data_IF_417242056993
#
_entry.id   IF_417242056993
#
_cell.length_a   1.000
_cell.length_b   1.000
_cell.length_c   1.000
_cell.angle_alpha   90.00
_cell.angle_beta   90.00
_cell.angle_gamma   90.00
#
_symmetry.space_group_name_H-M   'P 1'
#
loop_
_entity.id
_entity.type
_entity.pdbx_description
1 polymer ?
#
# COMPACT_ATOMS: atom_id res chain seq x y z
N UNK A 1 -11.17 6.40 -3.17
CA UNK A 1 -10.45 7.62 -2.67
C UNK A 1 -9.67 6.64 -1.09
N UNK A 2 -8.88 6.92 -0.61
CA UNK A 2 -8.56 6.44 0.54
C UNK A 2 -9.10 7.61 1.70
N UNK A 3 -9.94 7.90 2.94
CA UNK A 3 -9.57 8.87 3.52
C UNK A 3 -9.14 8.37 5.10
N UNK A 4 -8.36 8.98 5.80
CA UNK A 4 -7.75 9.24 6.68
C UNK A 4 -8.09 8.26 7.68
N UNK A 5 -9.19 7.49 8.45
CA UNK A 5 -10.01 6.84 9.03
C UNK A 5 -9.40 5.25 8.12
N UNK A 6 -9.36 5.32 6.86
CA UNK A 6 -8.77 4.07 6.17
C UNK A 6 -7.17 3.85 6.51
N UNK A 7 -6.36 4.89 6.25
CA UNK A 7 -5.45 5.03 6.35
C UNK A 7 -4.90 3.92 7.54
N UNK A 8 -5.58 3.67 8.68
CA UNK A 8 -5.25 2.98 9.68
C UNK A 8 -5.45 1.87 9.67
N UNK A 9 -6.22 1.73 8.76
CA UNK A 9 -7.01 0.19 8.54
C UNK A 9 -5.86 -0.58 7.09
N UNK A 10 -5.71 0.24 6.53
CA UNK A 10 -4.09 0.47 5.79
C UNK A 10 -3.12 -0.65 6.01
N UNK A 11 -2.36 0.20 7.34
CA UNK A 11 -1.43 -0.60 8.00
C UNK A 11 -1.44 -1.60 8.07
N UNK A 12 -0.56 -2.84 7.99
CA UNK A 12 -0.53 -4.05 8.07
C UNK A 12 -1.66 -4.96 7.70
N UNK A 13 -2.35 -4.41 6.53
CA UNK A 13 -3.16 -4.80 5.39
C UNK A 13 -2.05 -5.52 4.45
N UNK A 14 -2.69 -6.31 3.55
CA UNK A 14 -1.79 -7.23 2.43
C UNK A 14 -1.91 -5.90 1.04
N UNK A 15 -1.30 -6.14 0.74
CA UNK A 15 -0.86 -5.55 -0.51
C UNK A 15 -0.69 -6.33 -1.79
N UNK A 16 -1.15 -6.03 -3.37
CA UNK A 16 -1.40 -6.84 -3.79
C UNK A 16 -1.49 -6.57 -5.11
N UNK A 17 -0.88 -6.64 -6.42
CA UNK A 17 -0.45 -5.65 -7.96
C UNK A 17 -1.64 -6.06 -8.39
N UNK A 18 -1.82 -5.45 -9.60
CA UNK A 18 -3.00 -5.18 -10.77
C UNK A 18 -2.93 -7.10 -11.65
N UNK A 19 -2.10 -7.61 -11.44
CA UNK A 19 -2.33 -8.68 -11.54
C UNK A 19 -2.99 -9.69 -10.65
N UNK A 20 -3.34 -9.58 -9.43
CA UNK A 20 -3.42 -10.16 -8.55
C UNK A 20 -2.76 -11.12 -7.17
N UNK A 21 -1.30 -10.38 -8.19
CA UNK A 21 -0.05 -10.97 -7.65
C UNK A 21 0.02 -10.62 -5.87
N UNK A 22 0.70 -11.08 -4.48
CA UNK A 22 0.89 -10.74 -2.82
C UNK A 22 2.33 -9.84 -3.79
N UNK A 23 2.01 -8.73 -3.41
CA UNK A 23 3.27 -8.34 -2.97
C UNK A 23 4.24 -8.10 -1.53
N UNK A 24 3.31 -7.75 -0.76
CA UNK A 24 3.78 -7.71 0.99
C UNK A 24 2.66 -7.77 1.82
N UNK A 25 3.22 -7.16 2.93
CA UNK A 25 2.45 -6.38 4.19
C UNK A 25 3.05 -5.10 3.99
N UNK A 26 1.91 -4.19 4.28
CA UNK A 26 1.82 -3.10 4.29
C UNK A 26 2.20 -2.28 5.64
N UNK A 27 3.62 -1.51 5.16
CA UNK A 27 4.25 -1.44 6.53
C UNK A 27 3.91 0.11 7.24
N UNK A 28 3.71 1.63 6.17
CA UNK A 28 4.25 2.70 6.34
C UNK A 28 3.02 3.25 5.56
N UNK A 29 2.32 4.90 5.58
CA UNK A 29 1.47 5.48 4.55
C UNK A 29 2.15 6.91 4.99
N UNK A 30 2.72 7.15 3.48
CA UNK A 30 3.11 8.76 3.53
C UNK A 30 2.46 9.61 3.00
N UNK A 31 1.95 10.94 2.94
CA UNK A 31 1.19 11.73 2.88
C UNK A 31 2.05 13.30 1.89
N UNK A 32 1.26 13.38 0.81
CA UNK A 32 1.45 14.52 0.23
C UNK A 32 1.53 15.75 1.31
N UNK A 33 2.35 16.91 1.59
CA UNK A 33 2.65 17.59 2.30
C UNK A 33 1.89 19.05 1.91
N UNK A 34 1.15 18.58 0.65
CA UNK A 34 0.42 19.93 -0.14
C UNK A 34 -1.01 19.71 -0.05
N UNK A 35 -1.64 18.49 0.18
CA UNK A 35 -2.95 17.85 -0.07
C UNK A 35 -3.25 16.97 0.77
N UNK A 36 -2.32 16.80 1.91
CA UNK A 36 -2.80 16.21 3.11
C UNK A 36 -3.29 14.70 2.33
N UNK A 37 -3.24 14.57 1.33
CA UNK A 37 -3.63 12.80 0.46
C UNK A 37 -2.43 11.58 0.84
N UNK A 38 -2.94 10.89 1.01
CA UNK A 38 -1.97 9.49 0.95
C UNK A 38 -1.79 8.96 -0.43
N UNK A 39 0.23 9.62 -0.66
CA UNK A 39 0.71 9.21 -1.94
C UNK A 39 1.66 7.72 -2.08
N UNK A 40 1.82 7.36 -0.79
CA UNK A 40 2.97 6.56 -1.09
C UNK A 40 2.61 5.44 0.14
N UNK A 41 2.59 3.85 -0.14
CA UNK A 41 3.06 3.32 0.68
C UNK A 41 4.16 2.10 1.02
N UNK A 42 4.93 1.60 2.34
CA UNK A 42 5.58 1.08 2.31
C UNK A 42 5.30 -0.41 2.18
N UNK A 43 5.88 -1.41 1.40
CA UNK A 43 5.45 -2.64 1.54
C UNK A 43 6.68 -3.66 1.53
N UNK A 44 6.50 -4.68 2.60
CA UNK A 44 7.38 -5.48 2.81
C UNK A 44 7.66 -7.21 2.04
N UNK A 45 8.37 -6.67 0.81
CA UNK A 45 8.33 -7.74 -0.18
C UNK A 45 9.27 -9.11 -0.08
N UNK A 46 9.84 -9.01 1.16
CA UNK A 46 11.20 -10.19 1.40
C UNK A 46 10.38 -11.26 2.37
N UNK A 47 11.01 -12.46 2.49
CA UNK A 47 10.82 -13.48 3.55
C UNK A 47 11.50 -12.82 4.51
N UNK A 48 10.77 -12.67 5.54
CA UNK A 48 11.04 -12.01 6.60
C UNK A 48 11.00 -10.85 7.05
N UNK A 49 10.37 -9.82 5.94
CA UNK A 49 10.18 -8.17 5.65
C UNK A 49 11.44 -7.74 5.41
N UNK A 50 12.61 -8.02 5.58
CA UNK A 50 13.88 -7.47 5.51
C UNK A 50 14.14 -6.68 4.30
N UNK A 51 13.46 -6.47 3.69
CA UNK A 51 12.76 -5.74 2.43
C UNK A 51 11.79 -5.20 2.08
N UNK A 52 11.83 -3.68 2.03
CA UNK A 52 10.94 -2.80 1.79
C UNK A 52 10.01 -2.38 0.38
N UNK A 53 9.73 -2.06 0.13
CA UNK A 53 9.55 -1.54 -1.22
C UNK A 53 8.58 0.11 -1.16
N UNK A 54 8.70 0.67 -1.65
CA UNK A 54 7.65 2.07 -2.28
C UNK A 54 6.88 1.84 -3.02
N UNK A 55 5.27 2.16 -2.62
CA UNK A 55 4.70 2.01 -3.78
C UNK A 55 3.38 2.92 -3.71
N UNK A 56 3.25 3.67 -4.96
CA UNK A 56 2.56 4.71 -5.16
C UNK A 56 1.00 4.32 -4.55
N UNK A 57 0.44 4.91 -4.07
CA UNK A 57 -1.63 4.96 -3.88
C UNK A 57 -2.10 5.46 -5.20
N UNK A 58 -2.02 6.06 -5.82
CA UNK A 58 -1.89 6.29 -7.45
C UNK A 58 -3.09 5.41 -7.94
N UNK A 59 -4.38 5.57 -7.47
CA UNK A 59 -5.33 4.36 -7.88
C UNK A 59 -5.62 2.98 -7.68
N UNK A 60 -4.91 3.09 -6.42
CA UNK A 60 -5.12 2.48 -5.46
C UNK A 60 -6.69 2.28 -4.77
N UNK A 61 -7.08 1.17 -4.70
CA UNK A 61 -8.05 0.21 -3.98
C UNK A 61 -8.22 -0.46 -2.76
N UNK A 62 -9.03 0.03 -1.36
CA UNK A 62 -8.95 -0.72 -0.19
C UNK A 62 -9.96 -1.28 -0.05
N UNK A 63 -10.11 -2.78 -0.17
CA UNK A 63 -11.62 -3.36 0.80
C UNK A 63 -11.04 -4.20 1.50
N UNK A 64 -11.67 -4.24 2.74
CA UNK A 64 -11.36 -5.17 3.94
C UNK A 64 -10.03 -5.16 4.03
N UNK A 65 -9.37 -6.26 4.05
CA UNK A 65 -7.87 -6.00 4.24
C UNK A 65 -6.98 -6.20 3.03
N UNK A 66 -7.45 -6.04 1.67
CA UNK A 66 -6.61 -5.55 0.76
C UNK A 66 -6.58 -4.48 0.27
N UNK A 67 -4.87 -4.03 0.10
CA UNK A 67 -4.79 -3.19 -0.87
C UNK A 67 -4.28 -3.46 -2.30
N UNK A 68 -5.22 -2.98 -2.95
CA UNK A 68 -4.28 -3.72 -4.34
C UNK A 68 -4.28 -1.99 -5.08
N UNK A 69 -2.56 -2.32 -5.66
CA UNK A 69 -2.24 -1.44 -6.21
C UNK A 69 -1.87 -1.72 -8.20
N UNK A 70 -1.77 -0.20 -8.60
CA UNK A 70 -2.07 -0.59 -9.98
C UNK A 70 -0.63 -1.15 -10.44
N UNK A 71 0.46 -1.25 -9.38
CA UNK A 71 1.75 -1.67 -10.13
C UNK A 71 1.99 -3.13 -9.94
N UNK A 72 2.85 -3.72 -10.84
CA UNK A 72 3.28 -5.09 -10.52
C UNK A 72 4.45 -5.37 -9.67
N UNK A 73 4.61 -6.58 -9.03
CA UNK A 73 6.10 -6.88 -8.55
C UNK A 73 7.34 -6.66 -9.07
N UNK A 74 7.35 -6.47 -10.33
CA UNK A 74 8.41 -6.39 -11.42
C UNK A 74 8.80 -5.10 -12.02
#
# INVERSE_FOLDING_TARGET
MLNENQVSDVIGSTAYGSDGEKIGKVGQVYFDENTDQPEWVTVNTGLFGTSESFVPLSDATFEGDRLTVSHTKD
#
